data_IF_632727914932
#
_entry.id   IF_632727914932
#
_cell.length_a   1.000
_cell.length_b   1.000
_cell.length_c   1.000
_cell.angle_alpha   90.00
_cell.angle_beta   90.00
_cell.angle_gamma   90.00
#
_symmetry.space_group_name_H-M   'P 1'
#
loop_
_entity.id
_entity.type
_entity.pdbx_description
1 polymer ?
#
# COMPACT_ATOMS: atom_id res chain seq x y z
N UNK A 1 -13.13 -61.38 -35.01
CA UNK A 1 -13.41 -60.82 -36.35
C UNK A 1 -13.87 -59.23 -36.68
N UNK A 2 -12.99 -58.44 -37.07
CA UNK A 2 -13.45 -57.05 -37.26
C UNK A 2 -14.70 -57.26 -38.08
N UNK A 3 -15.87 -56.03 -37.01
CA UNK A 3 -16.77 -55.46 -38.69
C UNK A 3 -17.10 -53.82 -37.69
N UNK A 4 -16.70 -52.53 -37.60
CA UNK A 4 -17.09 -51.49 -37.52
C UNK A 4 -18.15 -51.35 -39.22
N UNK A 5 -19.37 -50.74 -39.22
CA UNK A 5 -19.32 -49.16 -39.52
C UNK A 5 -20.35 -48.77 -39.18
N UNK A 6 -20.10 -47.24 -38.83
CA UNK A 6 -21.03 -45.96 -39.46
C UNK A 6 -22.61 -45.81 -38.83
N UNK A 7 -22.28 -45.01 -38.01
CA UNK A 7 -23.55 -43.63 -38.22
C UNK A 7 -24.81 -43.68 -39.42
N UNK A 8 -25.75 -43.18 -38.49
CA UNK A 8 -26.60 -42.25 -39.74
C UNK A 8 -27.34 -41.30 -38.17
N UNK A 9 -27.55 -39.99 -38.78
CA UNK A 9 -28.14 -38.70 -38.19
C UNK A 9 -29.06 -38.59 -37.72
N UNK A 10 -29.49 -37.47 -36.90
CA UNK A 10 -31.40 -37.06 -37.02
C UNK A 10 -30.96 -35.76 -36.70
N UNK A 11 -30.84 -34.96 -37.39
CA UNK A 11 -32.59 -33.71 -37.33
C UNK A 11 -32.15 -33.05 -36.35
N UNK A 12 -32.12 -31.66 -35.98
CA UNK A 12 -32.54 -30.45 -37.16
C UNK A 12 -31.87 -29.19 -36.58
N UNK A 13 -31.86 -28.14 -37.35
CA UNK A 13 -31.39 -26.80 -37.31
C UNK A 13 -32.41 -25.93 -36.49
N UNK A 14 -31.78 -24.81 -35.65
CA UNK A 14 -31.92 -23.94 -35.66
C UNK A 14 -31.20 -22.66 -35.34
N UNK A 15 -31.17 -21.52 -35.75
CA UNK A 15 -30.31 -20.66 -35.99
C UNK A 15 -29.91 -19.58 -35.03
N UNK A 16 -28.77 -19.54 -34.29
CA UNK A 16 -28.60 -18.20 -33.49
C UNK A 16 -28.33 -17.29 -33.47
N UNK A 17 -28.74 -16.08 -33.11
CA UNK A 17 -28.26 -14.96 -33.66
C UNK A 17 -27.56 -13.70 -32.16
N UNK A 18 -26.80 -13.69 -32.42
CA UNK A 18 -25.78 -12.75 -30.95
C UNK A 18 -26.50 -12.18 -30.35
N UNK A 19 -26.50 -11.84 -29.16
CA UNK A 19 -26.95 -10.86 -28.14
C UNK A 19 -25.91 -10.13 -27.74
N UNK A 20 -25.46 -8.79 -28.24
CA UNK A 20 -24.73 -7.75 -27.54
C UNK A 20 -25.61 -7.01 -26.53
N UNK A 21 -25.34 -7.38 -25.14
CA UNK A 21 -26.09 -6.25 -24.37
C UNK A 21 -25.63 -5.50 -23.40
N UNK A 22 -25.73 -4.56 -24.05
CA UNK A 22 -25.74 -2.93 -23.61
C UNK A 22 -25.70 -2.49 -21.81
N UNK A 23 -24.83 -1.99 -21.40
CA UNK A 23 -24.68 -1.49 -19.82
C UNK A 23 -25.30 -0.28 -20.21
N UNK A 24 -26.34 0.30 -19.59
CA UNK A 24 -27.11 1.73 -19.01
C UNK A 24 -26.23 1.81 -18.23
N UNK A 25 -25.72 3.40 -18.49
CA UNK A 25 -25.38 4.06 -17.13
C UNK A 25 -25.91 5.55 -17.13
N UNK A 26 -26.73 5.58 -16.25
CA UNK A 26 -27.79 6.62 -15.86
C UNK A 26 -27.01 7.48 -15.21
N UNK A 27 -26.61 8.94 -15.92
CA UNK A 27 -25.45 10.50 -15.61
C UNK A 27 -27.24 11.08 -15.75
N UNK A 28 -27.54 11.71 -14.75
CA UNK A 28 -28.64 12.80 -14.58
C UNK A 28 -27.91 14.04 -14.16
N UNK A 29 -27.90 14.98 -15.71
CA UNK A 29 -27.73 16.41 -15.76
C UNK A 29 -28.82 17.14 -15.83
N UNK A 30 -29.71 17.73 -15.27
CA UNK A 30 -30.28 18.72 -15.36
C UNK A 30 -29.94 19.72 -16.06
N UNK A 31 -30.07 20.36 -16.87
CA UNK A 31 -29.85 21.73 -18.21
C UNK A 31 -31.30 22.77 -17.88
N UNK A 32 -30.88 24.00 -17.21
CA UNK A 32 -31.71 24.93 -17.80
C UNK A 32 -31.50 25.63 -18.89
N UNK A 33 -32.22 25.44 -19.61
CA UNK A 33 -32.17 26.00 -20.95
C UNK A 33 -32.37 27.67 -20.79
N UNK A 34 -32.22 28.16 -21.75
CA UNK A 34 -31.94 29.54 -22.52
C UNK A 34 -33.34 29.79 -23.22
N UNK A 35 -34.29 31.12 -22.69
CA UNK A 35 -35.20 31.65 -23.70
C UNK A 35 -34.57 32.54 -24.69
N UNK A 36 -35.35 33.03 -25.57
CA UNK A 36 -34.78 33.94 -26.77
C UNK A 36 -36.10 35.06 -26.53
N UNK A 37 -35.53 36.17 -26.86
CA UNK A 37 -35.60 37.26 -27.38
C UNK A 37 -37.52 37.87 -27.94
N UNK A 38 -37.24 38.60 -26.84
CA UNK A 38 -38.10 40.28 -28.13
C UNK A 38 -37.29 41.38 -27.54
N UNK A 39 -37.60 42.05 -28.63
CA UNK A 39 -36.17 43.08 -29.03
C UNK A 39 -36.69 44.76 -28.38
N UNK A 40 -35.87 45.43 -27.81
CA UNK A 40 -35.88 46.90 -28.42
C UNK A 40 -34.42 47.34 -28.68
N UNK A 41 -34.25 48.42 -29.48
CA UNK A 41 -33.46 49.16 -30.00
C UNK A 41 -32.83 49.99 -28.64
N UNK A 42 -31.82 49.93 -28.00
CA UNK A 42 -30.94 51.23 -27.14
C UNK A 42 -29.84 51.30 -27.66
N UNK A 43 -29.08 51.93 -28.43
CA UNK A 43 -27.89 52.35 -28.56
C UNK A 43 -27.34 53.36 -27.21
N UNK A 44 -25.98 52.01 -26.71
CA UNK A 44 -25.29 52.33 -25.55
C UNK A 44 -24.47 52.50 -25.63
N UNK A 45 -23.35 53.44 -25.49
CA UNK A 45 -21.77 53.77 -26.30
C UNK A 45 -21.10 52.73 -25.55
N UNK A 46 -20.17 51.89 -26.19
CA UNK A 46 -18.72 51.24 -25.94
C UNK A 46 -17.89 52.24 -24.80
N UNK A 47 -18.39 52.29 -23.53
CA UNK A 47 -16.82 52.59 -22.10
C UNK A 47 -16.11 50.97 -22.43
N UNK A 48 -15.03 51.13 -22.32
CA UNK A 48 -13.89 50.51 -22.28
C UNK A 48 -13.31 50.64 -20.61
N UNK A 49 -13.92 50.01 -19.99
CA UNK A 49 -13.47 50.03 -18.76
C UNK A 49 -12.47 48.69 -18.86
N UNK A 50 -11.51 49.83 -18.48
CA UNK A 50 -10.23 48.80 -18.26
C UNK A 50 -10.25 47.72 -16.93
N UNK A 51 -9.87 46.47 -17.62
CA UNK A 51 -9.79 45.46 -16.75
C UNK A 51 -8.55 45.56 -15.63
N UNK A 52 -9.47 45.64 -14.22
CA UNK A 52 -8.22 45.40 -13.24
C UNK A 52 -7.19 44.01 -13.21
N UNK A 53 -5.89 43.91 -13.13
CA UNK A 53 -5.00 43.08 -13.33
C UNK A 53 -5.30 42.57 -12.54
N UNK A 54 -5.96 41.08 -12.46
CA UNK A 54 -5.60 40.18 -11.34
C UNK A 54 -4.42 39.75 -10.86
N UNK A 55 -4.57 39.91 -9.53
CA UNK A 55 -3.12 40.06 -8.77
C UNK A 55 -2.28 38.34 -9.59
N UNK A 56 -1.47 38.20 -9.70
CA UNK A 56 -0.79 36.94 -10.28
C UNK A 56 -0.76 36.45 -8.64
N UNK A 57 -1.13 34.84 -8.55
CA UNK A 57 -1.17 34.38 -7.39
C UNK A 57 0.44 34.65 -6.96
N UNK A 58 0.92 35.34 -5.66
CA UNK A 58 2.23 34.96 -5.25
C UNK A 58 2.77 33.56 -5.18
N UNK A 59 3.91 32.94 -6.28
CA UNK A 59 4.71 32.28 -6.07
C UNK A 59 4.46 31.63 -4.56
N UNK A 60 3.64 30.62 -4.46
CA UNK A 60 4.03 30.15 -2.59
C UNK A 60 5.21 29.43 -2.86
N UNK A 61 6.32 30.31 -1.94
CA UNK A 61 7.47 29.69 -1.63
C UNK A 61 7.74 28.06 -1.44
N UNK A 62 7.63 27.56 -2.05
CA UNK A 62 7.37 25.98 -1.91
C UNK A 62 8.39 25.68 -0.71
N UNK A 63 8.28 25.39 0.47
CA UNK A 63 8.98 25.69 1.95
C UNK A 63 8.66 24.27 2.53
N UNK A 64 8.28 23.06 1.15
CA UNK A 64 8.70 21.42 1.68
C UNK A 64 9.84 21.17 2.19
N UNK A 65 10.01 20.46 2.70
CA UNK A 65 11.49 19.56 3.06
C UNK A 65 11.85 18.84 1.78
N UNK A 66 12.98 18.64 1.69
CA UNK A 66 13.36 18.09 0.59
C UNK A 66 14.76 16.60 0.68
N UNK A 67 14.34 15.30 -0.14
CA UNK A 67 15.86 14.75 0.26
C UNK A 67 16.58 14.67 -0.25
N UNK A 68 17.82 14.86 0.42
CA UNK A 68 18.95 14.41 -0.39
C UNK A 68 19.41 12.98 -0.49
N UNK A 69 19.54 12.97 -1.69
CA UNK A 69 19.31 11.30 -2.30
C UNK A 69 21.11 10.41 -1.57
N UNK A 70 22.12 11.70 -0.92
CA UNK A 70 23.44 11.19 -1.27
C UNK A 70 23.44 11.47 0.48
N UNK A 71 22.75 11.93 1.27
CA UNK A 71 22.58 11.94 2.77
C UNK A 71 22.73 10.80 3.14
N UNK A 72 23.20 10.60 3.88
CA UNK A 72 23.71 9.37 4.92
C UNK A 72 22.58 9.21 6.84
N UNK A 73 22.42 8.45 6.87
CA UNK A 73 21.42 8.00 8.09
C UNK A 73 22.72 8.67 9.53
N UNK A 74 22.39 8.80 10.62
CA UNK A 74 23.30 9.15 11.39
C UNK A 74 23.66 7.48 12.05
N UNK A 75 24.85 7.51 12.75
CA UNK A 75 25.68 5.90 12.73
C UNK A 75 25.05 5.13 13.51
N UNK A 76 23.58 5.96 14.93
CA UNK A 76 23.08 4.99 15.44
C UNK A 76 21.25 5.13 15.30
N UNK A 77 21.63 5.37 14.16
CA UNK A 77 19.85 4.98 13.33
C UNK A 77 19.88 3.82 13.26
N UNK A 78 19.05 3.22 13.08
CA UNK A 78 18.35 1.46 12.97
C UNK A 78 17.29 1.38 12.05
N UNK A 79 17.52 0.96 10.74
CA UNK A 79 15.85 0.18 9.96
C UNK A 79 14.89 -0.39 10.46
N UNK A 80 13.93 -0.65 10.22
CA UNK A 80 13.12 -1.38 10.79
C UNK A 80 13.35 -2.94 10.14
N UNK A 81 13.14 -3.29 11.47
CA UNK A 81 13.48 -5.10 10.99
C UNK A 81 12.26 -6.01 10.09
N UNK A 82 12.24 -6.21 9.25
CA UNK A 82 12.01 -6.37 8.17
C UNK A 82 11.43 -8.02 8.34
N UNK A 83 11.81 -9.02 9.40
CA UNK A 83 11.85 -9.99 10.35
C UNK A 83 10.13 -10.60 10.26
N UNK A 84 9.10 -11.18 10.02
CA UNK A 84 8.53 -11.15 10.04
C UNK A 84 7.59 -12.47 11.25
N UNK A 85 7.54 -12.49 12.70
CA UNK A 85 7.19 -13.75 13.51
C UNK A 85 5.84 -14.32 12.89
N UNK A 86 6.29 -16.08 13.02
CA UNK A 86 5.02 -17.02 13.13
C UNK A 86 3.77 -16.48 13.65
N UNK A 87 2.37 -17.20 13.46
CA UNK A 87 1.21 -16.86 13.99
C UNK A 87 1.21 -17.09 15.56
N UNK A 88 1.01 -16.45 16.17
CA UNK A 88 0.86 -16.41 17.89
C UNK A 88 -0.03 -17.83 18.27
N UNK A 89 -0.03 -18.27 18.77
CA UNK A 89 -1.32 -19.53 19.08
C UNK A 89 -1.86 -18.87 19.96
N UNK A 90 -3.56 -19.02 19.77
CA UNK A 90 -4.74 -19.12 20.52
C UNK A 90 -5.66 -18.40 19.47
N UNK A 91 -6.92 -18.55 19.60
CA UNK A 91 -8.00 -17.86 18.92
C UNK A 91 -8.56 -16.39 19.31
N UNK A 92 -8.00 -15.84 20.34
CA UNK A 92 -8.54 -14.47 20.49
C UNK A 92 -7.06 -13.93 20.69
N UNK A 93 -6.75 -12.07 19.99
CA UNK A 93 -5.70 -11.80 19.10
C UNK A 93 -5.99 -10.51 20.04
N UNK A 94 -5.73 -10.23 21.93
CA UNK A 94 -6.47 -8.88 22.41
C UNK A 94 -5.26 -8.21 22.80
N UNK A 95 -5.24 -7.16 21.77
CA UNK A 95 -4.05 -5.93 21.05
C UNK A 95 -4.70 -4.05 21.74
N UNK A 96 -3.59 -3.89 22.11
CA UNK A 96 -4.08 -1.94 22.38
C UNK A 96 -3.23 -1.02 21.33
N UNK A 97 -3.83 -0.27 20.80
CA UNK A 97 -2.81 0.34 19.90
C UNK A 97 -3.23 2.12 20.82
N UNK A 98 -2.58 3.06 20.27
CA UNK A 98 -2.16 4.16 21.27
C UNK A 98 -2.01 5.14 19.68
N UNK A 99 -2.70 5.82 19.30
CA UNK A 99 -2.47 6.94 18.31
C UNK A 99 -2.19 8.21 18.65
N UNK A 100 -1.13 8.40 18.37
CA UNK A 100 -0.64 9.49 18.57
C UNK A 100 0.12 10.43 17.16
N UNK A 101 0.25 11.46 17.08
CA UNK A 101 1.22 12.23 16.29
C UNK A 101 2.89 12.05 16.75
N UNK A 102 3.72 11.82 16.30
CA UNK A 102 5.10 12.33 16.78
C UNK A 102 6.46 12.55 15.64
N UNK A 103 7.10 13.26 16.12
CA UNK A 103 8.10 13.69 15.17
C UNK A 103 8.65 12.45 14.87
N UNK A 104 9.36 12.13 13.41
CA UNK A 104 10.06 11.36 12.99
C UNK A 104 10.73 11.87 11.72
N UNK A 105 12.13 10.94 11.80
CA UNK A 105 13.10 11.25 10.39
C UNK A 105 13.02 10.41 9.55
N UNK A 106 12.14 10.46 8.35
CA UNK A 106 11.70 9.65 7.32
C UNK A 106 12.73 9.52 6.42
N UNK A 107 13.87 10.09 6.05
CA UNK A 107 14.62 10.38 5.65
C UNK A 107 15.90 10.53 6.27
N UNK A 108 17.42 10.63 5.90
CA UNK A 108 18.26 11.28 6.97
C UNK A 108 18.26 12.54 6.51
N UNK A 109 18.10 13.34 7.84
CA UNK A 109 18.03 15.08 8.06
C UNK A 109 16.79 15.31 7.70
N UNK A 110 15.83 14.56 7.36
CA UNK A 110 14.38 14.95 7.17
C UNK A 110 13.16 14.88 8.05
N UNK A 111 12.84 15.37 8.83
CA UNK A 111 12.12 15.38 9.95
C UNK A 111 10.34 15.71 9.51
N UNK A 112 9.47 14.98 9.66
CA UNK A 112 7.85 15.09 9.36
C UNK A 112 7.26 14.74 10.67
N UNK A 113 6.35 15.43 11.09
CA UNK A 113 5.31 15.05 12.09
C UNK A 113 4.10 13.83 11.36
N UNK A 114 4.41 12.63 11.99
CA UNK A 114 3.84 11.55 11.20
C UNK A 114 2.78 11.12 12.38
N UNK A 115 1.44 10.89 12.04
CA UNK A 115 0.50 10.19 12.56
C UNK A 115 0.00 8.90 12.63
N UNK A 116 0.40 8.16 13.78
CA UNK A 116 0.86 7.33 13.67
C UNK A 116 0.21 5.67 14.51
N UNK A 117 0.04 4.73 14.48
CA UNK A 117 -0.06 3.30 15.68
C UNK A 117 0.73 3.30 16.54
N UNK A 118 0.80 3.28 17.63
CA UNK A 118 1.73 2.80 18.54
C UNK A 118 3.46 3.68 18.13
N UNK A 119 3.38 4.83 17.56
CA UNK A 119 4.67 5.54 17.82
C UNK A 119 5.59 5.43 16.80
N UNK A 120 4.90 4.58 15.63
CA UNK A 120 5.59 3.91 14.51
C UNK A 120 5.22 3.85 13.26
N UNK A 121 5.94 4.06 12.15
CA UNK A 121 5.26 3.92 10.76
C UNK A 121 6.02 3.01 10.19
N UNK A 122 5.30 1.82 9.22
CA UNK A 122 3.65 1.07 9.53
C UNK A 122 3.61 0.52 11.13
N UNK A 123 2.38 1.24 11.10
CA UNK A 123 2.09 0.54 13.01
C UNK A 123 2.66 -1.15 12.81
N UNK A 124 1.95 -1.49 13.78
CA UNK A 124 2.34 -2.96 14.22
C UNK A 124 1.47 -3.73 13.04
N UNK A 125 2.35 -4.88 12.96
CA UNK A 125 1.62 -6.01 12.27
C UNK A 125 0.83 -6.96 12.93
N UNK A 126 -0.07 -6.88 12.64
CA UNK A 126 -0.65 -8.42 13.57
C UNK A 126 -0.54 -9.69 12.63
N UNK A 127 -0.98 -10.33 13.65
CA UNK A 127 -1.09 -11.73 13.13
C UNK A 127 -1.81 -13.09 13.54
N UNK A 128 -2.78 -13.59 12.84
CA UNK A 128 -3.60 -14.70 13.11
C UNK A 128 -3.94 -15.70 12.02
N UNK A 129 -4.70 -16.77 12.56
CA UNK A 129 -5.19 -17.89 11.61
C UNK A 129 -6.65 -17.46 10.93
N UNK A 130 -7.29 -17.98 10.09
CA UNK A 130 -8.41 -17.88 9.72
C UNK A 130 -9.81 -18.21 10.76
N UNK A 131 -10.74 -17.74 11.04
CA UNK A 131 -11.69 -18.11 12.51
C UNK A 131 -11.09 -17.07 13.81
N UNK A 132 -9.62 -16.94 13.77
CA UNK A 132 -9.57 -16.10 15.08
C UNK A 132 -10.25 -14.71 15.42
N UNK A 133 -10.05 -14.77 16.50
CA UNK A 133 -10.94 -12.95 16.76
C UNK A 133 -10.02 -11.90 17.56
N UNK A 134 -9.85 -10.98 16.37
CA UNK A 134 -8.99 -10.02 16.69
C UNK A 134 -9.69 -8.98 17.72
N UNK A 135 -9.56 -8.40 18.99
CA UNK A 135 -10.01 -7.58 20.14
C UNK A 135 -8.98 -6.61 19.96
N UNK A 136 -9.21 -5.44 19.40
CA UNK A 136 -8.27 -4.40 19.56
C UNK A 136 -8.65 -3.02 20.17
N UNK A 137 -7.98 -2.87 21.39
CA UNK A 137 -8.42 -1.50 22.18
C UNK A 137 -7.99 -0.38 21.21
N UNK A 138 -8.13 0.92 20.60
CA UNK A 138 -7.65 1.73 20.58
C UNK A 138 -7.93 3.21 21.27
N UNK A 139 -7.00 3.51 21.43
CA UNK A 139 -6.62 4.89 22.37
C UNK A 139 -6.26 6.17 21.80
N UNK A 140 -7.19 7.31 21.45
CA UNK A 140 -6.35 8.18 20.83
C UNK A 140 -5.65 9.39 21.91
N UNK A 141 -4.40 9.23 22.06
CA UNK A 141 -3.47 9.85 22.60
C UNK A 141 -2.89 11.20 22.01
N UNK A 142 -3.86 11.49 20.89
CA UNK A 142 -3.15 12.46 19.82
C UNK A 142 -3.63 13.62 20.32
N UNK A 143 -3.56 14.38 19.20
CA UNK A 143 -4.55 16.32 19.16
C UNK A 143 -5.81 16.04 18.39
N UNK A 144 -5.46 15.31 17.21
CA UNK A 144 -6.86 15.43 16.57
C UNK A 144 -7.66 14.12 16.63
N UNK A 145 -8.84 13.72 16.11
CA UNK A 145 -9.40 12.46 15.81
C UNK A 145 -9.10 11.85 14.92
N UNK A 146 -9.39 10.67 15.52
CA UNK A 146 -8.22 9.23 14.71
C UNK A 146 -9.55 8.74 14.25
N UNK A 147 -9.22 7.28 13.35
CA UNK A 147 -10.27 5.54 13.84
C UNK A 147 -9.15 4.90 12.90
N UNK A 148 -9.81 3.42 13.19
CA UNK A 148 -9.87 2.78 12.10
C UNK A 148 -10.50 1.60 11.61
N UNK A 149 -9.23 1.61 10.25
CA UNK A 149 -9.98 0.68 9.73
C UNK A 149 -9.66 -0.62 9.03
N UNK A 150 -9.81 -1.81 9.73
CA UNK A 150 -9.46 -3.20 9.18
C UNK A 150 -10.11 -3.60 7.83
N UNK A 151 -9.15 -3.95 7.02
CA UNK A 151 -9.68 -4.34 5.61
C UNK A 151 -9.87 -5.74 5.98
N UNK A 152 -9.18 -6.69 7.17
CA UNK A 152 -9.44 -8.60 7.48
C UNK A 152 -10.99 -8.27 8.17
N UNK A 153 -11.88 -7.02 8.44
CA UNK A 153 -12.69 -7.04 9.36
C UNK A 153 -14.40 -7.06 7.99
N UNK A 154 -15.68 -7.52 9.06
CA UNK A 154 -16.60 -7.10 8.37
C UNK A 154 -17.62 -6.31 9.54
N UNK A 155 -17.45 -5.36 9.64
CA UNK A 155 -18.48 -5.06 10.63
C UNK A 155 -18.47 -3.46 9.74
N UNK A 156 -20.12 -2.51 10.74
CA UNK A 156 -20.10 -1.28 9.88
C UNK A 156 -19.60 -0.44 10.40
N UNK A 157 -19.14 0.02 9.21
CA UNK A 157 -18.41 1.45 8.99
C UNK A 157 -18.94 2.63 10.20
N UNK A 158 -20.46 2.91 10.24
CA UNK A 158 -20.77 3.93 11.57
C UNK A 158 -20.74 3.05 12.74
N UNK A 159 -20.26 2.67 13.09
CA UNK A 159 -19.90 1.76 14.39
C UNK A 159 -18.54 1.35 14.88
N UNK A 160 -18.16 0.54 14.63
CA UNK A 160 -16.58 -0.21 14.39
C UNK A 160 -15.43 1.13 13.59
N UNK A 161 -16.01 1.84 12.68
CA UNK A 161 -14.68 2.71 12.20
C UNK A 161 -15.01 4.31 12.53
N UNK A 162 -15.68 4.18 13.22
CA UNK A 162 -15.85 5.50 13.52
C UNK A 162 -14.68 6.69 14.33
N UNK A 163 -14.70 7.70 13.87
CA UNK A 163 -13.86 8.68 14.41
C UNK A 163 -14.36 8.81 16.43
N UNK A 164 -13.05 8.70 16.75
CA UNK A 164 -13.00 9.09 18.13
C UNK A 164 -12.30 10.19 18.52
N UNK A 165 -12.39 10.90 19.37
CA UNK A 165 -11.90 12.52 19.67
C UNK A 165 -10.65 12.03 20.84
N UNK A 166 -9.54 13.02 20.65
CA UNK A 166 -8.81 13.31 21.38
C UNK A 166 -8.75 12.77 23.12
N UNK A 167 -8.39 11.96 23.88
CA UNK A 167 -8.68 11.12 25.28
C UNK A 167 -10.00 10.02 25.36
N UNK A 168 -9.97 9.83 23.82
CA UNK A 168 -11.30 9.00 23.75
C UNK A 168 -10.74 7.91 23.39
N UNK A 169 -11.42 6.14 24.06
CA UNK A 169 -11.14 4.94 23.66
C UNK A 169 -12.15 4.07 22.70
N UNK A 170 -12.34 3.34 22.26
CA UNK A 170 -12.93 2.16 21.66
C UNK A 170 -12.60 1.04 21.10
N UNK A 171 -13.11 -0.32 21.04
CA UNK A 171 -12.98 -1.47 21.36
C UNK A 171 -13.50 -2.20 20.46
N UNK A 172 -12.74 -2.53 19.02
CA UNK A 172 -12.73 -2.61 18.05
C UNK A 172 -12.59 -4.62 17.99
N UNK A 173 -13.56 -5.11 17.44
CA UNK A 173 -13.70 -6.61 17.18
C UNK A 173 -14.14 -7.11 16.40
N UNK A 174 -13.38 -8.14 15.73
CA UNK A 174 -13.87 -9.07 14.68
C UNK A 174 -13.25 -10.06 14.57
N UNK A 175 -14.20 -11.45 13.70
CA UNK A 175 -13.71 -12.28 13.19
C UNK A 175 -12.65 -12.47 12.09
N UNK A 176 -11.32 -12.76 11.67
CA UNK A 176 -10.55 -12.69 10.90
C UNK A 176 -11.00 -13.88 9.71
N UNK A 177 -12.46 -14.03 8.70
CA UNK A 177 -12.82 -14.94 8.14
C UNK A 177 -11.93 -15.56 6.61
N UNK A 178 -11.64 -14.44 6.50
CA UNK A 178 -10.57 -14.83 4.94
C UNK A 178 -9.00 -14.54 5.53
N UNK A 179 -8.35 -15.48 4.73
CA UNK A 179 -7.04 -15.59 4.52
C UNK A 179 -6.12 -14.65 3.59
N UNK A 180 -5.20 -14.16 4.04
CA UNK A 180 -4.39 -12.68 3.33
C UNK A 180 -3.39 -12.23 4.31
N UNK A 181 -2.87 -11.13 3.46
CA UNK A 181 -2.18 -10.05 4.19
C UNK A 181 -3.58 -8.34 3.61
N UNK A 182 -3.73 -7.95 4.88
CA UNK A 182 -5.15 -7.01 4.75
C UNK A 182 -4.62 -5.82 5.18
N UNK A 183 -4.54 -4.52 4.53
CA UNK A 183 -4.54 -3.21 5.11
C UNK A 183 -4.89 -3.01 6.81
N UNK A 184 -4.55 -1.96 7.61
CA UNK A 184 -5.81 -1.56 7.97
C UNK A 184 -4.96 -0.17 7.98
N UNK A 185 -5.88 0.82 8.58
CA UNK A 185 -5.71 2.63 8.36
C UNK A 185 -6.84 3.46 9.04
N UNK A 186 -6.42 4.16 9.12
CA UNK A 186 -7.20 5.34 9.49
C UNK A 186 -7.97 5.80 8.65
N UNK A 187 -9.60 6.47 9.11
CA UNK A 187 -10.83 6.88 8.27
C UNK A 187 -10.98 7.96 8.61
N UNK A 188 -10.69 8.28 9.24
CA UNK A 188 -11.07 9.87 9.57
C UNK A 188 -10.85 11.40 8.58
N UNK A 189 -11.73 11.97 8.44
CA UNK A 189 -11.56 12.99 7.23
C UNK A 189 -10.68 13.70 7.00
N UNK A 190 -9.94 13.90 6.32
CA UNK A 190 -9.82 13.53 5.17
C UNK A 190 -8.44 12.18 4.99
N UNK A 191 -9.14 11.03 5.07
CA UNK A 191 -8.61 9.74 5.17
C UNK A 191 -7.29 9.23 4.16
N UNK A 192 -6.96 10.66 3.34
CA UNK A 192 -5.79 10.62 2.43
C UNK A 192 -4.73 11.09 3.03
N UNK A 193 -4.94 12.00 3.78
CA UNK A 193 -4.03 13.26 4.67
C UNK A 193 -3.77 11.99 5.95
N UNK A 194 -4.39 11.20 6.22
CA UNK A 194 -4.45 10.47 7.36
C UNK A 194 -3.41 9.24 6.96
N UNK A 195 -3.84 8.73 5.79
CA UNK A 195 -2.86 7.33 5.57
C UNK A 195 -1.58 7.89 4.97
N UNK A 196 -1.63 9.43 4.46
CA UNK A 196 -0.54 9.80 4.10
C UNK A 196 0.71 10.31 4.92
N UNK A 197 0.19 10.44 6.00
CA UNK A 197 0.96 10.63 7.11
C UNK A 197 1.22 9.46 8.09
N UNK A 198 1.20 8.15 7.18
CA UNK A 198 1.32 7.15 8.88
C UNK A 198 0.48 5.86 8.88
N UNK A 199 -0.72 6.77 9.05
CA UNK A 199 -1.75 5.92 9.74
C UNK A 199 -2.11 4.51 9.36
N UNK A 200 -0.92 3.37 9.02
CA UNK A 200 -1.68 2.53 8.21
C UNK A 200 -0.52 1.27 9.07
N UNK A 201 -1.14 0.07 8.63
CA UNK A 201 0.05 -1.15 8.79
C UNK A 201 -0.81 -2.00 7.99
N UNK A 202 -0.44 -3.57 8.58
CA UNK A 202 -1.08 -4.83 8.23
C UNK A 202 -1.34 -5.98 9.24
N UNK A 203 -3.01 -6.71 8.81
CA UNK A 203 -2.73 -8.04 9.46
C UNK A 203 -2.69 -8.90 8.65
N UNK A 204 -1.61 -9.63 8.77
CA UNK A 204 -1.92 -11.08 8.58
C UNK A 204 -2.27 -12.23 8.67
N UNK A 205 -3.55 -12.63 8.02
CA UNK A 205 -4.04 -14.01 8.29
C UNK A 205 -3.71 -15.41 7.49
N UNK A 206 -3.15 -16.24 8.26
CA UNK A 206 -2.55 -17.05 7.54
C UNK A 206 -3.41 -18.06 6.91
N UNK A 207 -3.27 -18.53 5.47
CA UNK A 207 -4.48 -19.31 5.11
C UNK A 207 -4.21 -20.69 5.36
N UNK A 208 -5.26 -21.93 5.20
CA UNK A 208 -5.48 -22.59 6.09
C UNK A 208 -4.24 -23.90 5.92
N UNK A 209 -3.30 -23.91 4.96
CA UNK A 209 -1.94 -24.58 4.84
C UNK A 209 -0.91 -23.61 4.10
N UNK A 210 -0.03 -23.14 5.61
CA UNK A 210 1.38 -22.29 4.80
C UNK A 210 2.15 -23.03 4.78
N UNK A 211 3.26 -23.41 4.27
CA UNK A 211 4.13 -24.53 3.95
C UNK A 211 5.27 -23.90 4.83
N UNK A 212 6.09 -24.73 5.36
CA UNK A 212 7.30 -24.16 6.21
C UNK A 212 8.59 -23.39 5.29
N UNK A 213 9.03 -22.36 5.69
CA UNK A 213 10.35 -21.76 5.27
C UNK A 213 11.31 -21.00 6.58
N UNK A 214 12.17 -20.80 5.89
CA UNK A 214 13.49 -20.65 6.72
C UNK A 214 13.22 -19.43 7.74
N UNK A 215 12.77 -18.05 6.78
CA UNK A 215 11.97 -16.98 7.28
C UNK A 215 11.09 -16.35 6.68
N UNK A 216 10.24 -15.44 7.17
CA UNK A 216 9.58 -14.78 6.89
C UNK A 216 9.67 -13.30 6.89
N UNK A 217 9.35 -12.47 6.28
CA UNK A 217 9.22 -11.04 6.07
C UNK A 217 8.59 -10.41 5.66
N UNK A 218 7.96 -9.10 5.99
CA UNK A 218 7.11 -7.78 5.86
C UNK A 218 7.80 -6.70 5.54
N UNK A 219 6.56 -6.39 4.35
CA UNK A 219 7.26 -5.63 3.40
C UNK A 219 5.95 -4.55 2.96
N UNK A 220 5.89 -3.53 3.59
CA UNK A 220 5.10 -2.07 3.52
C UNK A 220 5.19 -1.10 1.88
N UNK A 221 4.95 -1.53 1.26
CA UNK A 221 5.23 -0.06 0.27
C UNK A 221 4.42 0.85 1.21
N UNK A 222 4.83 2.55 0.55
CA UNK A 222 4.11 3.25 0.63
C UNK A 222 4.83 4.99 0.06
N UNK A 223 4.15 5.89 -0.18
CA UNK A 223 4.40 7.07 -0.59
C UNK A 223 4.72 7.83 0.29
N UNK A 224 5.81 8.93 0.93
CA UNK A 224 5.91 9.83 1.01
C UNK A 224 6.03 11.50 0.79
N UNK A 225 4.87 12.28 1.24
CA UNK A 225 4.51 13.30 0.52
C UNK A 225 4.77 14.59 1.62
N UNK A 226 6.24 14.92 1.71
CA UNK A 226 6.51 15.96 2.57
C UNK A 226 6.29 17.23 2.32
N UNK A 227 5.58 17.79 3.91
CA UNK A 227 5.45 19.08 4.32
C UNK A 227 6.37 20.16 4.38
N UNK A 228 6.50 20.98 4.62
CA UNK A 228 7.17 21.74 5.83
C UNK A 228 8.23 20.84 6.76
N UNK A 229 9.74 20.91 7.04
CA UNK A 229 10.05 20.27 7.47
C UNK A 229 9.34 20.28 9.14
N UNK A 230 9.53 18.74 10.22
CA UNK A 230 8.77 18.70 10.99
C UNK A 230 7.07 19.12 11.19
N UNK A 231 6.30 19.27 10.50
CA UNK A 231 5.36 19.25 9.88
C UNK A 231 4.83 18.46 9.18
N UNK A 232 3.16 18.11 8.99
CA UNK A 232 2.67 16.64 8.61
C UNK A 232 2.77 17.32 7.25
N UNK A 233 2.13 16.16 6.56
CA UNK A 233 2.79 16.05 5.03
C UNK A 233 1.62 16.94 4.01
N UNK A 234 2.13 17.43 2.97
CA UNK A 234 1.49 18.15 2.47
C UNK A 234 0.20 17.15 1.16
N UNK A 235 -0.80 17.69 2.00
CA UNK A 235 -2.14 17.09 1.46
C UNK A 235 -2.71 17.94 -0.52
N UNK A 236 -1.90 18.60 -1.00
CA UNK A 236 -1.88 19.17 -1.96
C UNK A 236 -1.26 17.98 -2.69
N UNK A 237 0.00 17.70 -2.08
CA UNK A 237 0.82 17.00 -3.25
C UNK A 237 0.38 15.53 -3.10
N UNK A 238 -0.17 15.30 -2.16
CA UNK A 238 -1.19 13.67 -2.02
C UNK A 238 -2.32 13.58 -2.92
N UNK A 239 -3.01 14.67 -3.13
CA UNK A 239 -4.04 14.69 -3.98
C UNK A 239 -3.66 15.05 -5.27
N UNK A 240 -2.45 15.22 -5.69
CA UNK A 240 -2.15 15.84 -7.02
C UNK A 240 -1.08 14.80 -7.62
N UNK A 241 -0.94 13.42 -6.34
CA UNK A 241 -0.06 12.11 -6.71
C UNK A 241 1.04 12.62 -7.11
N UNK A 242 2.10 13.57 -6.31
CA UNK A 242 3.05 14.53 -5.97
C UNK A 242 4.00 13.77 -4.78
N UNK A 243 4.20 12.50 -4.74
CA UNK A 243 4.77 11.93 -4.14
C UNK A 243 6.66 12.25 -4.23
N UNK A 244 7.23 12.35 -2.85
CA UNK A 244 8.27 13.11 -2.84
C UNK A 244 9.63 11.36 -2.58
N UNK A 245 9.04 10.75 -1.99
CA UNK A 245 9.74 9.06 -2.34
C UNK A 245 8.79 8.15 -2.51
N UNK A 246 8.67 6.72 -2.46
CA UNK A 246 8.19 5.60 -2.14
C UNK A 246 9.21 4.68 -1.62
N UNK A 247 8.55 4.10 -0.17
CA UNK A 247 9.68 3.46 0.50
C UNK A 247 9.14 1.86 0.67
N UNK A 248 9.98 1.24 1.16
CA UNK A 248 9.29 -0.10 2.22
C UNK A 248 9.26 -0.01 3.65
N UNK A 249 8.47 0.14 4.38
CA UNK A 249 8.63 -0.12 5.89
C UNK A 249 8.94 1.53 6.27
N UNK A 250 8.65 2.97 5.75
CA UNK A 250 8.61 3.56 6.56
C UNK A 250 9.95 4.87 6.42
N UNK A 251 10.82 3.97 5.66
CA UNK A 251 11.95 5.32 5.55
C UNK A 251 12.55 5.08 4.27
N UNK A 252 13.16 5.88 4.00
CA UNK A 252 13.85 6.42 2.59
C UNK A 252 14.66 5.69 2.43
N UNK A 253 15.21 4.66 1.35
CA UNK A 253 16.70 3.58 0.98
C UNK A 253 16.55 2.79 2.52
N UNK A 254 15.56 2.43 3.00
CA UNK A 254 16.11 2.48 4.40
C UNK A 254 17.16 0.92 4.00
N UNK A 255 16.94 -0.15 3.42
CA UNK A 255 17.58 -0.93 2.93
C UNK A 255 18.77 -1.61 2.31
N UNK A 256 18.42 -0.30 1.76
CA UNK A 256 20.24 -0.08 1.71
C UNK A 256 20.92 0.60 2.36
N UNK A 257 21.00 1.01 3.50
CA UNK A 257 21.47 1.87 4.11
C UNK A 257 21.74 0.55 5.49
N UNK A 258 20.59 -1.00 5.69
CA UNK A 258 20.42 -1.66 6.13
C UNK A 258 20.35 -2.91 5.32
N UNK A 259 21.15 -3.44 4.76
CA UNK A 259 20.78 -5.12 4.08
C UNK A 259 20.46 -5.95 4.50
N UNK A 260 19.51 -6.63 4.60
CA UNK A 260 18.66 -8.07 4.63
C UNK A 260 19.75 -8.87 4.43
N UNK A 261 20.27 -9.73 5.25
CA UNK A 261 20.94 -10.76 5.82
C UNK A 261 20.50 -12.38 6.06
N UNK A 262 20.71 -13.07 5.08
CA UNK A 262 19.58 -14.31 4.46
C UNK A 262 21.30 -15.33 4.23
N UNK A 263 21.25 -16.24 3.78
CA UNK A 263 21.60 -17.29 3.38
C UNK A 263 21.00 -17.86 2.02
N UNK A 264 22.05 -18.43 1.18
CA UNK A 264 21.80 -19.41 0.29
C UNK A 264 21.48 -20.30 0.39
N UNK A 265 20.63 -20.84 -0.88
CA UNK A 265 19.41 -22.75 -0.92
C UNK A 265 18.79 -22.45 -0.16
N UNK A 266 18.85 -21.65 0.65
CA UNK A 266 16.94 -21.39 2.32
C UNK A 266 15.83 -20.75 1.21
N UNK A 267 14.64 -21.60 1.90
CA UNK A 267 13.11 -21.47 1.52
C UNK A 267 12.58 -19.72 2.03
N UNK A 268 12.31 -18.73 1.22
CA UNK A 268 12.08 -17.26 2.22
C UNK A 268 10.58 -17.06 1.71
N UNK A 269 10.08 -16.68 2.29
CA UNK A 269 8.31 -15.83 2.34
C UNK A 269 8.77 -14.48 2.48
N UNK A 270 8.01 -13.79 1.68
CA UNK A 270 7.70 -12.15 1.79
C UNK A 270 6.45 -12.20 1.66
N UNK A 271 5.86 -11.38 2.75
CA UNK A 271 4.39 -10.61 2.95
C UNK A 271 4.71 -9.12 2.91
N UNK A 272 3.55 -8.99 1.66
CA UNK A 272 3.87 -7.44 0.81
C UNK A 272 2.35 -7.33 0.87
N UNK A 273 2.32 -5.49 1.15
CA UNK A 273 1.01 -5.03 1.48
C UNK A 273 1.52 -3.52 0.74
N UNK A 274 0.74 -3.46 -0.18
CA UNK A 274 0.39 -1.89 -0.89
C UNK A 274 0.04 -0.93 -0.23
N UNK A 275 0.64 -0.26 0.84
CA UNK A 275 -0.25 0.56 1.99
C UNK A 275 -0.53 2.24 0.93
N UNK A 276 0.07 1.95 -0.37
CA UNK A 276 -0.50 3.36 -1.07
C UNK A 276 -0.02 4.71 -0.07
N UNK A 277 -0.76 5.84 -0.24
CA UNK A 277 -1.92 5.52 -0.40
C UNK A 277 -2.51 5.44 -2.21
N UNK A 278 -1.63 5.89 -2.99
CA UNK A 278 -1.99 6.50 -3.81
C UNK A 278 -1.23 5.35 -5.64
N UNK A 279 0.10 4.98 -5.27
CA UNK A 279 0.83 4.61 -6.10
C UNK A 279 0.77 3.12 -6.05
N UNK A 280 0.97 2.49 -7.19
CA UNK A 280 0.91 0.97 -7.02
C UNK A 280 2.31 0.13 -7.11
N UNK A 281 2.22 -1.13 -6.55
CA UNK A 281 3.35 -1.41 -6.65
C UNK A 281 3.80 -2.88 -7.78
N UNK A 282 5.07 -3.05 -8.29
CA UNK A 282 5.55 -3.99 -9.43
C UNK A 282 6.46 -4.80 -8.30
N UNK A 283 6.18 -5.14 -7.24
CA UNK A 283 7.83 -5.92 -6.77
C UNK A 283 8.24 -6.79 -7.18
N UNK A 284 9.47 -6.95 -7.22
CA UNK A 284 10.70 -7.25 -7.33
C UNK A 284 11.72 -7.71 -7.36
N UNK A 285 12.26 -9.06 -7.21
CA UNK A 285 13.57 -9.17 -6.21
C UNK A 285 14.53 -9.45 -7.70
N UNK A 286 15.22 -8.50 -8.36
CA UNK A 286 16.64 -9.12 -8.88
C UNK A 286 17.48 -9.87 -8.81
N UNK A 287 17.37 -10.99 -10.15
CA UNK A 287 18.11 -12.18 -9.47
C UNK A 287 17.84 -13.27 -9.18
N UNK A 288 16.09 -13.40 -8.66
CA UNK A 288 15.86 -14.69 -8.42
C UNK A 288 14.37 -14.33 -9.23
N UNK A 289 13.67 -15.46 -9.05
CA UNK A 289 12.24 -15.71 -9.56
C UNK A 289 11.73 -16.17 -7.77
N UNK A 290 9.75 -15.90 -7.70
CA UNK A 290 8.97 -16.40 -7.02
C UNK A 290 8.53 -17.83 -7.80
N UNK A 291 8.88 -18.50 -7.51
CA UNK A 291 8.44 -20.34 -7.30
C UNK A 291 6.50 -20.29 -6.84
N UNK A 292 6.51 -19.16 -6.13
CA UNK A 292 4.61 -19.54 -5.35
C UNK A 292 4.87 -17.79 -5.21
N UNK A 293 3.81 -17.76 -5.56
CA UNK A 293 2.55 -16.06 -5.41
C UNK A 293 1.12 -16.25 -5.25
N UNK A 294 0.97 -15.62 -3.70
CA UNK A 294 -0.06 -15.85 -3.02
C UNK A 294 -0.66 -13.81 -3.18
N UNK A 295 -2.20 -14.03 -3.63
CA UNK A 295 -2.53 -12.79 -4.00
C UNK A 295 -4.07 -12.50 -3.47
N UNK A 296 -4.34 -11.75 -2.15
CA UNK A 296 -5.80 -11.65 -2.13
C UNK A 296 -6.53 -12.83 -1.86
N UNK A 297 -5.93 -13.50 -1.06
CA UNK A 297 -6.62 -14.85 -0.98
C UNK A 297 -6.64 -16.00 -1.76
N UNK A 298 -5.41 -15.81 -2.64
CA UNK A 298 -5.79 -16.92 -3.76
C UNK A 298 -4.15 -17.05 -3.91
N UNK A 299 -3.59 -18.14 -4.25
CA UNK A 299 -2.30 -19.09 -4.77
C UNK A 299 -2.68 -18.64 -6.51
N UNK A 300 -1.69 -17.53 -7.01
CA UNK A 300 -1.62 -17.51 -8.43
C UNK A 300 -0.96 -18.11 -8.85
N UNK A 301 0.00 -18.73 -8.30
CA UNK A 301 1.52 -19.73 -8.50
C UNK A 301 1.85 -20.23 -7.22
N UNK A 302 2.10 -21.91 -7.50
CA UNK A 302 3.06 -22.80 -6.43
C UNK A 302 3.88 -24.10 -7.44
N UNK A 303 4.93 -24.69 -6.36
CA UNK A 303 5.58 -25.22 -7.09
C UNK A 303 4.67 -26.58 -7.75
N UNK A 304 4.77 -26.85 -9.06
CA UNK A 304 4.14 -28.12 -9.50
C UNK A 304 5.35 -28.67 -11.01
N UNK A 305 4.94 -29.74 -11.88
CA UNK A 305 5.39 -30.30 -12.64
C UNK A 305 6.18 -29.10 -13.87
N UNK A 306 4.79 -27.84 -13.90
CA UNK A 306 4.74 -27.25 -14.97
C UNK A 306 6.51 -26.16 -14.67
N UNK A 307 6.73 -25.82 -13.58
CA UNK A 307 8.03 -25.18 -12.94
C UNK A 307 7.71 -23.62 -13.48
N UNK A 308 6.41 -23.14 -13.20
CA UNK A 308 6.32 -21.75 -13.25
C UNK A 308 6.71 -20.81 -12.25
N UNK A 309 6.99 -20.01 -13.06
CA UNK A 309 7.90 -18.96 -12.27
C UNK A 309 7.01 -16.91 -12.48
N UNK A 310 7.02 -16.65 -11.40
CA UNK A 310 6.83 -15.15 -11.75
C UNK A 310 7.97 -14.43 -11.18
N UNK A 311 7.75 -13.10 -12.11
CA UNK A 311 8.97 -12.11 -11.75
C UNK A 311 8.51 -11.05 -10.47
N UNK A 312 7.06 -10.82 -11.07
CA UNK A 312 6.44 -9.71 -10.12
C UNK A 312 5.33 -10.21 -9.24
N UNK A 313 5.30 -9.49 -8.47
CA UNK A 313 4.26 -9.73 -7.67
C UNK A 313 3.36 -7.76 -7.98
N UNK A 314 1.66 -8.20 -8.54
CA UNK A 314 1.57 -6.63 -8.90
C UNK A 314 0.73 -6.51 -7.52
N UNK A 315 0.56 -5.08 -7.12
CA UNK A 315 -0.53 -4.70 -6.09
C UNK A 315 -0.77 -2.97 -6.20
N UNK A 316 -2.40 -3.04 -6.19
CA UNK A 316 -2.50 -2.20 -6.16
C UNK A 316 -2.72 -1.30 -4.95
N UNK A 317 -2.91 -0.11 -4.71
CA UNK A 317 -3.48 0.43 -3.15
C UNK A 317 -4.54 -0.13 -2.62
N UNK A 318 -3.99 -0.51 -1.32
CA UNK A 318 -4.64 -1.59 -0.32
C UNK A 318 -5.08 -2.89 -0.73
N UNK A 319 -4.03 -3.70 -1.69
CA UNK A 319 -3.65 -4.78 -1.89
C UNK A 319 -2.63 -5.26 -1.41
N UNK A 320 -2.55 -6.90 -1.24
CA UNK A 320 -1.57 -7.69 -0.39
C UNK A 320 -1.77 -9.05 -0.42
N UNK A 321 -0.38 -9.52 -0.61
CA UNK A 321 -0.04 -10.75 -0.95
C UNK A 321 1.52 -11.29 -0.19
N UNK A 322 1.74 -12.70 -0.96
CA UNK A 322 3.25 -13.22 -0.67
C UNK A 322 3.83 -13.55 -1.80
N UNK A 323 5.31 -13.59 -1.65
CA UNK A 323 5.74 -14.42 -2.65
C UNK A 323 6.64 -15.27 -2.08
N UNK A 324 7.16 -16.20 -2.59
CA UNK A 324 8.23 -17.53 -2.00
C UNK A 324 9.50 -17.77 -3.12
N UNK A 325 10.30 -17.88 -2.87
CA UNK A 325 12.24 -17.71 -3.59
C UNK A 325 12.86 -18.65 -2.46
N UNK A 326 14.28 -18.59 -3.64
CA UNK A 326 15.33 -19.09 -2.85
C UNK A 326 16.75 -18.30 -3.76
N UNK A 327 17.43 -17.42 -2.72
CA UNK A 327 18.72 -17.77 -3.77
C UNK A 327 19.49 -18.46 -3.87
N UNK A 328 20.22 -18.39 -5.51
CA UNK A 328 20.99 -19.35 -5.56
C UNK A 328 22.24 -19.44 -5.40
N UNK A 329 23.03 -18.19 -5.60
CA UNK A 329 24.36 -18.38 -4.96
C UNK A 329 24.49 -16.94 -3.79
N UNK A 330 25.85 -16.81 -3.40
CA UNK A 330 25.82 -15.44 -2.43
C UNK A 330 26.03 -14.32 -3.37
N UNK A 331 25.46 -13.23 -2.80
CA UNK A 331 25.92 -12.31 -3.57
C UNK A 331 24.66 -11.08 -2.81
N UNK A 332 24.99 -9.90 -3.31
CA UNK A 332 23.52 -8.86 -3.29
C UNK A 332 22.32 -8.85 -4.07
N UNK A 333 21.32 -8.89 -3.63
CA UNK A 333 19.53 -9.50 -4.44
C UNK A 333 19.39 -7.65 -4.22
N UNK A 334 19.12 -7.05 -5.30
CA UNK A 334 18.16 -5.86 -5.09
C UNK A 334 16.61 -6.11 -5.03
N UNK A 335 15.80 -4.98 -4.26
CA UNK A 335 14.80 -5.88 -4.48
C UNK A 335 13.76 -4.39 -4.76
N UNK A 336 13.05 -4.26 -5.56
CA UNK A 336 12.59 -2.46 -5.77
C UNK A 336 10.99 -2.74 -6.06
N UNK A 337 10.06 -2.20 -6.17
CA UNK A 337 9.01 -1.35 -6.99
C UNK A 337 9.23 -1.60 -8.40
N UNK A 338 9.09 -2.09 -9.50
CA UNK A 338 9.26 -2.12 -10.47
C UNK A 338 8.33 -0.62 -11.89
N UNK A 339 7.87 -0.32 -10.98
CA UNK A 339 7.60 1.42 -11.29
C UNK A 339 8.85 2.44 -11.06
N UNK A 340 9.95 1.94 -12.37
CA UNK A 340 11.28 2.17 -11.96
C UNK A 340 11.48 3.27 -11.62
N UNK A 341 10.74 4.42 -11.98
CA UNK A 341 11.35 5.78 -11.32
C UNK A 341 11.39 5.78 -9.78
N UNK A 342 10.22 4.86 -9.36
CA UNK A 342 10.80 5.21 -7.79
C UNK A 342 11.49 3.97 -7.06
N UNK A 343 12.48 3.71 -7.64
CA UNK A 343 14.22 2.81 -7.52
C UNK A 343 15.08 4.19 -6.80
N UNK A 344 14.73 4.79 -8.01
CA UNK A 344 15.73 6.55 -7.65
C UNK A 344 15.24 7.46 -6.69
N UNK A 345 13.42 7.43 -6.40
CA UNK A 345 12.79 7.84 -5.07
C UNK A 345 12.61 6.86 -3.93
N UNK A 346 13.69 6.06 -3.48
CA UNK A 346 13.71 5.33 -2.24
C UNK A 346 12.99 4.06 -2.25
N UNK A 347 12.71 3.43 -3.35
CA UNK A 347 11.76 2.26 -3.14
C UNK A 347 13.02 1.30 -3.48
N UNK A 348 14.27 1.50 -2.59
CA UNK A 348 15.28 0.21 -2.93
C UNK A 348 15.95 -0.30 -2.12
N UNK A 349 15.94 -1.67 -2.31
CA UNK A 349 16.82 -2.66 -0.66
C UNK A 349 17.29 -3.37 -1.04
N UNK A 350 18.31 -3.95 -0.09
CA UNK A 350 19.13 -5.47 -0.69
C UNK A 350 19.10 -6.51 -0.10
N UNK A 351 19.22 -7.80 -0.29
CA UNK A 351 19.28 -8.98 0.60
C UNK A 351 20.89 -9.10 0.20
N UNK A 352 21.66 -9.10 0.77
CA UNK A 352 23.46 -9.81 1.52
C UNK A 352 22.84 -11.31 1.72
N UNK A 353 23.22 -12.08 0.74
CA UNK A 353 23.12 -13.46 0.71
C UNK A 353 24.63 -14.20 0.87
N UNK A 354 24.52 -14.61 2.01
CA UNK A 354 25.96 -15.54 2.40
C UNK A 354 27.23 -14.54 2.59
N UNK A 355 28.12 -14.04 1.55
CA UNK A 355 29.21 -13.32 2.44
C UNK A 355 29.56 -12.35 1.36
N UNK A 356 28.13 -11.83 0.86
CA UNK A 356 28.14 -10.28 0.09
C UNK A 356 28.33 -9.19 1.07
N UNK A 357 29.59 -8.84 -0.18
CA UNK A 357 30.25 -7.64 0.43
C UNK A 357 29.25 -6.34 0.25
N UNK A 358 29.16 -5.51 1.23
CA UNK A 358 27.60 -4.62 1.71
C UNK A 358 28.67 -3.61 1.74
N UNK A 359 30.29 -3.16 1.32
CA UNK A 359 30.64 -2.34 1.36
C UNK A 359 30.21 -0.73 0.74
N UNK A 360 30.09 -1.61 -0.77
CA UNK A 360 29.20 -0.53 -1.46
C UNK A 360 28.43 0.21 -1.16
N UNK A 361 27.42 -0.43 -0.59
CA UNK A 361 26.01 0.09 -0.44
C UNK A 361 26.32 1.41 0.51
N UNK A 362 27.46 1.34 1.12
CA UNK A 362 27.72 2.72 2.48
C UNK A 362 26.84 2.64 3.36
N UNK A 363 25.81 1.39 3.48
CA UNK A 363 25.33 1.31 4.83
C UNK A 363 26.05 0.96 5.84
N UNK A 364 25.14 0.92 7.28
CA UNK A 364 25.75 0.10 8.19
C UNK A 364 25.68 -1.07 8.78
#
# INVERSE_FOLDING_TARGET
>A
MDNTPALKKSGEATVLPMFLSLFIVIILVIGVLGYRAIGDQTTVASASAAATPAATPAAETNNNAVIDAAAMPASDWKSRDPIQPSAPTGKIHTVSFDMTEVQMEVAPGVMQEMWTFNGQVPGPTLRGSLGDTFKVTIVNKGKMSHSIDFHASKVAWSDEMRSIAPGESLVYTYTADYAGVFMYHCGTAPALHHIGNGMYGAVIVDPPVLAPVEKEFFMSQSELYLGPDGKPGDLAKMMSEKWDAVVFNGYFNQYKFAPIHVDANKRYRIWVMNEGPNENSAFHIVGTIFDTVFKEGSYLLQPDTRKGGSQVLDLQPAQGGFVEFTFAEDGLYPFVTHKFANVGKGALGFFAVGKADTSALGGH
#
